data_IF_752060433223
#
_entry.id   IF_752060433223
#
_cell.length_a   1.000
_cell.length_b   1.000
_cell.length_c   1.000
_cell.angle_alpha   90.00
_cell.angle_beta   90.00
_cell.angle_gamma   90.00
#
_symmetry.space_group_name_H-M   'P 1'
#
loop_
_entity.id
_entity.type
_entity.pdbx_description
1 polymer ?
#
# COMPACT_ATOMS: atom_id res chain seq x y z
N UNK A 1 -21.35 10.74 -16.93
CA UNK A 1 -19.76 11.24 -16.45
C UNK A 1 -19.46 9.53 -15.83
N UNK A 2 -18.93 8.93 -16.50
CA UNK A 2 -18.07 7.37 -15.62
C UNK A 2 -16.73 7.89 -14.77
N UNK A 3 -17.20 7.76 -13.40
CA UNK A 3 -15.58 8.21 -12.93
C UNK A 3 -14.71 6.72 -12.98
N UNK A 4 -13.68 6.72 -13.59
CA UNK A 4 -13.06 5.28 -13.66
C UNK A 4 -12.77 5.42 -12.10
N UNK A 5 -13.36 4.26 -11.66
CA UNK A 5 -12.43 3.33 -10.62
C UNK A 5 -10.98 2.61 -11.16
N UNK A 6 -10.43 3.38 -10.92
CA UNK A 6 -9.08 2.25 -10.86
C UNK A 6 -8.24 1.78 -9.79
N UNK A 7 -8.40 0.47 -9.10
CA UNK A 7 -8.42 -0.35 -8.18
C UNK A 7 -7.07 -0.47 -8.23
N UNK A 8 -5.64 0.35 -7.59
CA UNK A 8 -4.53 -0.10 -7.42
C UNK A 8 -4.20 -1.15 -6.35
N UNK A 9 -3.68 -2.30 -7.39
CA UNK A 9 -3.24 -3.53 -6.37
C UNK A 9 -1.72 -2.32 -6.17
N UNK A 10 -1.43 -3.28 -5.20
CA UNK A 10 -0.31 -2.81 -4.14
C UNK A 10 1.06 -3.64 -4.30
N UNK A 11 2.27 -3.35 -4.88
CA UNK A 11 3.34 -4.32 -4.42
C UNK A 11 4.43 -3.75 -3.63
N UNK A 12 4.94 -4.84 -3.01
CA UNK A 12 6.13 -4.22 -2.21
C UNK A 12 7.35 -4.51 -3.26
N UNK A 13 8.50 -3.08 -2.81
CA UNK A 13 9.64 -3.33 -3.56
C UNK A 13 10.19 -4.54 -2.92
N UNK A 14 11.47 -5.34 -3.28
CA UNK A 14 12.44 -5.75 -3.06
C UNK A 14 13.70 -5.25 -1.77
N UNK A 15 13.70 -6.13 -0.39
CA UNK A 15 14.86 -5.60 0.32
C UNK A 15 15.90 -5.03 0.20
N UNK A 16 15.76 -3.37 0.23
CA UNK A 16 16.71 -2.55 -0.32
C UNK A 16 17.20 -1.53 1.22
N UNK A 17 18.05 -1.77 2.11
CA UNK A 17 18.17 -0.75 3.51
C UNK A 17 19.27 0.32 2.86
N UNK A 18 18.95 1.40 3.65
CA UNK A 18 19.91 2.77 3.09
C UNK A 18 20.83 2.73 4.67
N UNK A 19 22.08 2.12 3.83
CA UNK A 19 23.36 2.56 5.27
C UNK A 19 23.28 3.87 5.49
N UNK A 20 23.91 4.71 6.63
CA UNK A 20 23.99 5.98 7.07
C UNK A 20 25.35 5.68 6.21
N UNK A 21 25.94 6.46 5.81
CA UNK A 21 27.35 7.08 5.77
C UNK A 21 27.91 6.58 4.60
N UNK A 22 28.17 7.82 3.51
CA UNK A 22 29.48 8.37 3.43
C UNK A 22 29.66 10.00 2.95
N UNK A 23 30.64 10.86 3.21
CA UNK A 23 31.08 12.43 2.91
C UNK A 23 31.71 11.39 1.45
N UNK A 24 31.97 12.51 0.68
CA UNK A 24 33.35 12.33 -0.52
C UNK A 24 32.28 12.21 -2.07
N UNK A 25 32.81 13.08 -2.96
CA UNK A 25 31.90 13.34 -3.98
C UNK A 25 32.37 12.38 -5.11
N UNK A 26 31.29 11.09 -5.47
CA UNK A 26 31.68 10.07 -6.71
C UNK A 26 30.26 9.95 -6.94
N UNK A 27 29.85 10.36 -8.29
CA UNK A 27 28.58 9.18 -8.84
C UNK A 27 29.02 7.71 -9.11
N UNK A 28 28.04 7.34 -7.87
CA UNK A 28 27.33 5.97 -8.79
C UNK A 28 25.64 5.87 -8.61
N UNK A 29 25.33 5.68 -9.69
CA UNK A 29 23.69 5.26 -9.95
C UNK A 29 24.08 3.32 -9.80
N UNK A 30 23.63 3.05 -8.85
CA UNK A 30 23.10 1.58 -8.77
C UNK A 30 21.27 1.37 -8.81
N UNK A 31 20.71 0.47 -9.33
CA UNK A 31 19.45 0.13 -9.57
C UNK A 31 19.08 -0.89 -9.48
N UNK A 32 18.44 -1.21 -8.28
CA UNK A 32 17.74 -2.37 -7.99
C UNK A 32 16.36 -2.96 -8.93
N UNK A 33 16.63 -4.18 -9.10
CA UNK A 33 15.10 -4.71 -9.85
C UNK A 33 13.81 -4.62 -8.96
N UNK A 34 13.07 -4.67 -9.94
CA UNK A 34 11.56 -5.01 -9.23
C UNK A 34 11.20 -6.61 -8.91
N UNK A 35 10.69 -6.56 -8.35
CA UNK A 35 9.97 -8.18 -7.99
C UNK A 35 9.61 -9.14 -8.62
N UNK A 36 10.14 -10.06 -9.34
CA UNK A 36 10.04 -11.09 -10.39
C UNK A 36 8.52 -10.96 -11.14
N UNK A 37 7.47 -11.22 -10.32
CA UNK A 37 6.29 -10.95 -10.41
C UNK A 37 5.40 -9.93 -11.20
N UNK A 38 6.66 -8.83 -10.62
CA UNK A 38 6.04 -7.17 -11.20
C UNK A 38 5.60 -7.63 -12.71
N UNK A 39 6.47 -8.30 -13.98
CA UNK A 39 6.09 -8.33 -14.69
C UNK A 39 4.84 -8.73 -15.60
N UNK A 40 4.69 -9.99 -14.39
CA UNK A 40 3.43 -10.60 -14.57
C UNK A 40 2.30 -9.80 -14.10
N UNK A 41 2.18 -9.31 -13.22
CA UNK A 41 0.99 -8.50 -12.90
C UNK A 41 0.91 -7.16 -13.86
N UNK A 42 1.87 -6.06 -14.62
CA UNK A 42 1.44 -5.46 -15.48
C UNK A 42 1.40 -5.89 -16.54
N UNK A 43 2.08 -7.39 -16.91
CA UNK A 43 1.12 -8.15 -18.40
C UNK A 43 -0.47 -8.38 -18.07
N UNK A 44 -0.93 -8.28 -16.83
CA UNK A 44 -2.38 -8.73 -16.91
C UNK A 44 -3.07 -7.42 -17.61
N UNK A 45 -2.56 -5.60 -17.35
CA UNK A 45 -3.16 -4.88 -17.77
C UNK A 45 -4.44 -4.30 -17.05
N UNK A 46 -5.13 -5.19 -16.66
CA UNK A 46 -6.27 -5.26 -15.40
C UNK A 46 -6.19 -4.10 -14.68
N UNK A 47 -5.31 -4.02 -13.97
CA UNK A 47 -4.22 -2.94 -12.78
C UNK A 47 -3.08 -2.27 -13.49
N UNK A 48 -2.50 -1.20 -12.63
CA UNK A 48 -1.75 -0.65 -12.63
C UNK A 48 -0.97 -0.86 -11.64
N UNK A 49 0.03 -1.51 -11.33
CA UNK A 49 0.68 -1.71 -10.00
C UNK A 49 1.33 -0.81 -9.33
N UNK A 50 1.12 -0.68 -8.61
CA UNK A 50 2.16 0.69 -7.60
C UNK A 50 2.89 0.17 -6.67
N UNK A 51 4.12 0.19 -6.53
CA UNK A 51 4.98 -0.38 -5.46
C UNK A 51 5.86 0.40 -4.70
N UNK A 52 5.52 -0.05 -2.98
CA UNK A 52 5.59 1.02 -2.37
C UNK A 52 7.19 0.42 -1.43
N UNK A 53 7.76 0.98 -0.80
CA UNK A 53 9.26 0.33 -0.73
C UNK A 53 8.94 0.15 0.96
N UNK A 54 8.97 -1.24 1.06
CA UNK A 54 9.02 -2.59 2.40
C UNK A 54 10.01 -2.32 3.07
N UNK A 55 11.35 -2.78 2.30
CA UNK A 55 12.42 -2.91 2.56
C UNK A 55 12.50 -2.39 3.97
N UNK A 56 12.42 -1.26 4.61
CA UNK A 56 12.75 -0.94 5.87
C UNK A 56 11.85 -1.87 6.89
N UNK A 57 11.56 -2.85 6.97
CA UNK A 57 10.51 -3.70 7.28
C UNK A 57 11.42 -5.26 7.57
N UNK A 58 11.26 -5.57 8.78
CA UNK A 58 11.65 -7.45 8.74
C UNK A 58 11.16 -8.11 8.09
N UNK A 59 10.07 -8.22 7.91
CA UNK A 59 9.20 -9.67 6.99
C UNK A 59 9.22 -8.57 5.63
N UNK A 60 8.68 -7.72 5.85
CA UNK A 60 9.18 -6.50 4.50
C UNK A 60 7.80 -6.78 3.44
N UNK A 61 6.84 -6.71 4.25
CA UNK A 61 5.65 -6.61 3.31
C UNK A 61 4.50 -5.32 3.83
N UNK A 62 3.78 -4.81 2.92
CA UNK A 62 2.41 -3.59 2.62
C UNK A 62 1.55 -4.02 3.54
N UNK A 63 1.04 -5.05 4.33
CA UNK A 63 0.23 -4.83 5.03
C UNK A 63 0.89 -4.74 6.52
N UNK A 64 1.55 -4.92 6.48
CA UNK A 64 2.12 -4.38 8.07
C UNK A 64 2.13 -2.48 8.67
N UNK A 65 1.56 -1.80 7.09
CA UNK A 65 1.88 -0.78 7.50
C UNK A 65 0.82 0.38 6.76
N UNK A 66 0.18 -0.62 5.80
CA UNK A 66 -0.78 0.41 4.53
C UNK A 66 -2.01 -1.00 5.01
N UNK A 67 -3.63 -0.42 5.11
CA UNK A 67 -4.57 -0.86 4.71
C UNK A 67 -5.30 -0.37 4.52
N UNK A 68 -6.64 -1.39 3.49
CA UNK A 68 -8.20 -0.30 3.23
C UNK A 68 -8.92 -0.80 4.56
N UNK A 69 -9.61 -0.10 5.13
CA UNK A 69 -11.47 0.10 5.30
C UNK A 69 -12.26 0.52 4.62
N UNK A 70 -13.63 -0.44 4.70
CA UNK A 70 -14.21 0.59 4.10
C UNK A 70 -14.80 1.69 5.06
N UNK A 71 -15.62 2.84 4.30
CA UNK A 71 -15.85 3.58 5.12
C UNK A 71 -16.74 4.65 3.74
N UNK A 72 -17.94 5.35 4.40
CA UNK A 72 -18.38 6.34 4.35
C UNK A 72 -18.21 7.36 3.02
N UNK A 73 -17.13 7.39 1.95
CA UNK A 73 -16.56 8.07 1.59
C UNK A 73 -16.94 7.77 -0.17
N UNK A 74 -16.65 8.98 -1.17
CA UNK A 74 -16.85 8.70 -2.57
C UNK A 74 -16.20 7.62 -3.46
N UNK A 75 -15.00 7.47 -2.70
CA UNK A 75 -14.70 6.07 -2.66
C UNK A 75 -15.09 4.48 -2.32
N UNK A 76 -15.52 4.71 -1.41
CA UNK A 76 -16.30 3.44 -0.30
C UNK A 76 -15.72 3.07 0.40
N UNK A 77 -14.20 3.50 0.47
CA UNK A 77 -12.70 3.45 1.36
C UNK A 77 -12.34 4.41 2.24
N UNK A 78 -11.13 4.22 3.35
CA UNK A 78 -10.24 5.05 3.83
C UNK A 78 -8.70 4.00 4.04
N UNK A 79 -7.79 4.95 3.74
CA UNK A 79 -6.10 3.91 3.99
C UNK A 79 -5.88 4.40 5.38
N UNK A 80 -6.09 2.89 6.07
CA UNK A 80 -5.17 2.80 7.33
C UNK A 80 -3.77 2.47 7.52
N UNK A 81 -3.31 3.78 7.80
CA UNK A 81 -1.61 3.57 7.91
C UNK A 81 -1.07 3.89 9.41
N UNK A 82 -0.17 2.88 9.34
CA UNK A 82 0.43 2.99 10.36
C UNK A 82 1.21 4.37 10.72
N UNK A 83 1.11 4.88 12.46
CA UNK A 83 1.19 5.94 13.04
C UNK A 83 2.10 6.00 14.00
N UNK A 84 3.66 5.49 13.73
CA UNK A 84 4.98 5.68 14.83
C UNK A 84 4.73 6.96 16.01
N UNK A 85 4.53 7.88 15.20
CA UNK A 85 4.12 9.39 16.10
C UNK A 85 3.50 9.47 17.08
N UNK A 86 2.27 9.09 15.96
CA UNK A 86 1.26 8.69 16.94
C UNK A 86 0.98 7.96 18.59
N UNK A 87 1.90 6.46 18.45
CA UNK A 87 2.27 5.19 19.41
C UNK A 87 3.16 6.45 19.84
N UNK A 88 4.12 6.79 19.70
CA UNK A 88 5.05 7.46 21.19
C UNK A 88 4.23 8.23 21.74
N UNK A 89 3.54 9.01 21.18
CA UNK A 89 2.69 10.25 21.55
C UNK A 89 1.91 9.46 22.84
N UNK A 90 0.97 8.30 22.53
CA UNK A 90 0.56 7.35 23.78
C UNK A 90 1.36 6.98 24.96
N UNK A 91 2.54 6.46 24.75
CA UNK A 91 2.90 6.53 25.29
C UNK A 91 3.56 7.60 25.99
N UNK A 92 4.15 8.76 25.92
CA UNK A 92 4.58 9.84 26.59
C UNK A 92 3.56 10.65 27.75
N UNK A 93 1.87 10.33 26.82
CA UNK A 93 0.92 10.32 27.63
C UNK A 93 0.51 9.75 28.83
N UNK A 94 0.79 8.65 28.43
CA UNK A 94 0.56 7.53 29.67
C UNK A 94 1.66 7.99 30.89
N UNK A 95 2.95 8.17 30.44
CA UNK A 95 4.14 8.58 31.62
C UNK A 95 3.63 9.50 32.03
N UNK A 96 2.99 10.79 31.71
CA UNK A 96 2.56 12.00 32.15
C UNK A 96 1.46 11.51 33.05
N UNK A 97 0.32 10.80 32.89
CA UNK A 97 -0.44 10.76 33.83
C UNK A 97 0.31 9.61 35.33
N UNK A 98 1.16 9.36 35.09
CA UNK A 98 1.95 8.71 36.06
C UNK A 98 2.16 6.93 35.84
N UNK A 99 1.84 6.69 34.37
CA UNK A 99 2.07 5.17 34.40
C UNK A 99 3.57 4.81 34.22
N UNK A 100 4.40 5.21 33.93
CA UNK A 100 5.74 5.50 33.56
C UNK A 100 6.30 3.84 33.86
N UNK A 101 5.73 3.15 35.15
CA UNK A 101 6.44 2.08 35.63
C UNK A 101 5.41 1.05 34.62
N UNK A 102 4.11 1.19 34.35
CA UNK A 102 3.65 -0.02 33.79
C UNK A 102 4.23 -0.63 32.54
N UNK A 103 3.95 -1.45 32.09
CA UNK A 103 4.27 -2.24 30.88
C UNK A 103 4.20 -1.64 29.27
N UNK A 104 5.04 -1.04 28.85
CA UNK A 104 4.83 -0.40 27.30
C UNK A 104 3.90 -1.34 26.56
N UNK A 105 4.34 -2.50 26.56
CA UNK A 105 3.55 -3.70 25.67
C UNK A 105 3.06 -4.76 26.38
N UNK A 106 1.42 -5.27 26.43
CA UNK A 106 0.89 -6.88 26.27
C UNK A 106 1.26 -7.43 26.02
N UNK A 107 2.56 -8.04 25.29
CA UNK A 107 2.93 -9.18 24.75
C UNK A 107 3.68 -9.90 25.47
N UNK A 108 3.53 -11.51 25.20
CA UNK A 108 3.50 -12.73 26.21
C UNK A 108 5.01 -12.50 26.13
N UNK A 109 5.63 -13.13 27.15
CA UNK A 109 7.23 -13.03 27.40
C UNK A 109 7.81 -14.18 26.33
N UNK A 110 7.43 -14.78 25.95
CA UNK A 110 7.61 -15.75 24.77
C UNK A 110 7.95 -14.93 23.22
N UNK A 111 7.13 -13.71 23.42
CA UNK A 111 7.37 -12.54 21.79
C UNK A 111 8.23 -12.01 22.32
N UNK A 112 8.58 -11.89 23.38
CA UNK A 112 9.07 -10.14 24.12
C UNK A 112 10.29 -10.16 23.53
N UNK A 113 11.11 -11.47 23.24
CA UNK A 113 12.68 -11.60 23.91
C UNK A 113 13.21 -10.76 24.72
N UNK A 114 12.60 -11.46 26.22
CA UNK A 114 12.52 -10.47 27.34
C UNK A 114 12.56 -9.02 27.11
N UNK A 115 12.11 -8.33 26.08
CA UNK A 115 12.23 -6.88 26.29
C UNK A 115 10.68 -6.59 26.67
N UNK A 116 10.05 -6.73 28.29
CA UNK A 116 9.19 -6.63 29.04
C UNK A 116 9.45 -5.03 29.53
N UNK A 117 9.77 -3.80 28.60
CA UNK A 117 10.10 -2.26 28.57
C UNK A 117 8.54 -1.98 29.62
N UNK A 118 8.97 -1.35 30.98
CA UNK A 118 7.88 -0.13 30.97
C UNK A 118 8.10 1.19 30.14
N UNK A 119 7.06 2.11 30.48
CA UNK A 119 6.61 3.46 29.56
C UNK A 119 8.12 4.08 29.87
N UNK A 120 8.84 4.12 30.67
CA UNK A 120 9.88 4.76 31.38
C UNK A 120 10.98 4.23 30.35
N UNK A 121 11.40 3.09 30.38
CA UNK A 121 12.18 2.76 29.57
C UNK A 121 12.20 2.42 28.51
N UNK A 122 10.53 2.08 27.46
CA UNK A 122 10.65 2.73 26.24
C UNK A 122 11.18 3.66 25.73
N UNK A 123 10.54 4.99 26.64
CA UNK A 123 10.99 6.05 26.07
C UNK A 123 12.20 6.95 26.43
N UNK A 124 13.00 5.70 27.30
CA UNK A 124 14.52 6.36 27.07
C UNK A 124 15.05 5.61 26.45
N UNK A 125 14.65 4.50 25.38
CA UNK A 125 15.47 3.47 24.64
C UNK A 125 15.57 4.31 23.60
N UNK A 126 16.69 4.90 23.35
CA UNK A 126 17.50 5.48 21.61
C UNK A 126 17.40 4.74 20.78
N UNK A 127 17.31 3.52 20.84
CA UNK A 127 17.49 2.50 19.81
C UNK A 127 15.93 2.80 18.99
N UNK A 128 14.91 2.27 20.71
CA UNK A 128 13.28 2.10 20.31
C UNK A 128 13.27 3.76 19.31
N UNK A 129 13.03 4.52 19.88
CA UNK A 129 13.58 5.95 19.53
C UNK A 129 13.65 6.11 17.96
N UNK A 130 15.06 6.10 17.64
CA UNK A 130 15.96 5.93 16.47
C UNK A 130 15.00 4.96 15.68
N UNK A 131 14.63 3.90 15.66
CA UNK A 131 13.92 3.01 15.00
C UNK A 131 12.21 3.05 14.54
N UNK A 132 11.92 3.99 15.39
CA UNK A 132 10.09 4.68 14.86
C UNK A 132 10.61 5.88 14.23
N UNK A 133 11.77 6.77 14.63
CA UNK A 133 12.25 8.17 13.40
C UNK A 133 12.02 7.61 12.10
N UNK A 134 12.93 6.17 11.54
CA UNK A 134 13.24 6.14 10.52
C UNK A 134 11.84 5.60 10.05
N UNK A 135 11.04 4.85 10.65
CA UNK A 135 9.85 4.16 10.23
C UNK A 135 9.03 5.36 10.05
N UNK A 136 8.68 5.94 10.96
CA UNK A 136 7.86 7.68 10.49
C UNK A 136 8.64 8.04 8.98
N UNK A 137 9.58 8.18 8.65
CA UNK A 137 10.47 8.60 7.20
C UNK A 137 9.78 7.89 6.52
N UNK A 138 9.88 6.59 6.74
CA UNK A 138 9.82 5.39 5.53
C UNK A 138 8.29 5.78 4.95
N UNK A 139 7.21 5.63 6.34
CA UNK A 139 5.91 5.87 5.87
C UNK A 139 5.63 6.99 5.41
N UNK A 140 5.67 8.03 5.98
CA UNK A 140 5.53 9.52 5.07
C UNK A 140 5.82 9.51 3.88
N UNK A 141 7.32 8.91 3.33
CA UNK A 141 7.80 8.68 1.68
C UNK A 141 6.79 7.86 1.25
N UNK A 142 5.88 6.69 2.12
CA UNK A 142 4.90 6.11 0.85
C UNK A 142 3.48 6.61 1.22
N UNK A 143 3.17 7.14 2.04
CA UNK A 143 2.39 7.92 2.05
C UNK A 143 2.27 8.79 0.99
N UNK A 144 3.01 9.63 0.78
CA UNK A 144 3.46 10.72 -0.65
C UNK A 144 3.24 10.06 -1.62
N UNK A 145 4.10 9.18 -1.96
CA UNK A 145 3.72 8.22 -3.31
C UNK A 145 1.85 7.81 -3.52
N UNK A 146 1.20 7.11 -2.20
CA UNK A 146 0.47 6.49 -2.45
C UNK A 146 -0.99 7.90 -2.75
N UNK A 147 -0.74 8.59 -1.95
CA UNK A 147 -1.49 10.52 -2.71
C UNK A 147 -1.46 10.84 -3.67
N UNK A 148 0.19 11.24 -4.16
CA UNK A 148 0.21 11.40 -5.72
C UNK A 148 -0.45 10.38 -6.61
N UNK A 149 -0.06 8.99 -6.36
CA UNK A 149 -0.84 8.29 -7.53
C UNK A 149 -1.79 8.04 -7.42
N UNK A 150 -3.16 8.34 -6.63
CA UNK A 150 -4.05 7.88 -6.23
C UNK A 150 -5.13 8.75 -6.30
N UNK A 151 -4.50 10.24 -5.73
CA UNK A 151 -4.96 11.42 -5.36
C UNK A 151 -6.07 11.53 -4.26
N UNK A 152 -5.75 10.56 -2.95
CA UNK A 152 -6.13 10.60 -1.98
C UNK A 152 -5.56 11.49 -1.20
N UNK A 153 -6.22 11.74 -0.51
CA UNK A 153 -6.49 13.27 0.11
C UNK A 153 -6.21 13.01 1.97
N UNK A 154 -5.86 13.76 3.38
CA UNK A 154 -6.06 13.33 4.62
C UNK A 154 -7.56 13.17 5.22
N UNK A 155 -8.33 13.16 4.07
CA UNK A 155 -9.64 13.41 5.17
C UNK A 155 -9.99 12.26 4.57
N UNK A 156 -9.38 10.99 3.44
CA UNK A 156 -9.27 9.47 3.44
C UNK A 156 -8.25 8.70 4.14
N UNK A 157 -7.62 9.64 4.77
CA UNK A 157 -6.34 8.84 5.92
C UNK A 157 -6.94 8.69 7.22
N UNK A 158 -6.91 7.68 7.94
CA UNK A 158 -6.86 6.77 9.38
C UNK A 158 -5.03 6.52 9.75
N UNK A 159 -4.72 7.36 10.91
CA UNK A 159 -3.51 7.17 11.29
C UNK A 159 -3.65 5.87 12.72
N UNK A 160 -3.29 5.08 12.42
CA UNK A 160 -3.28 3.84 13.32
C UNK A 160 -2.31 4.17 14.48
N UNK A 161 -2.08 4.32 15.94
CA UNK A 161 -0.67 4.51 16.48
C UNK A 161 0.06 2.83 16.36
N UNK A 162 0.71 3.06 16.09
CA UNK A 162 2.16 1.95 15.98
C UNK A 162 3.13 2.29 16.65
N UNK A 163 4.28 1.24 16.78
CA UNK A 163 5.62 1.13 17.00
C UNK A 163 6.30 -0.22 16.57
N UNK A 164 7.47 0.41 16.04
CA UNK A 164 8.34 -0.38 15.49
C UNK A 164 9.72 -0.40 16.05
N UNK A 165 10.26 -1.91 16.40
CA UNK A 165 11.36 -2.43 16.61
C UNK A 165 12.57 -3.06 15.70
N UNK A 166 13.55 -2.47 16.08
CA UNK A 166 14.58 -3.20 15.19
C UNK A 166 15.05 -4.85 15.77
N UNK A 167 14.69 -5.66 14.98
CA UNK A 167 15.01 -7.45 15.10
C UNK A 167 16.50 -7.24 14.75
N UNK A 168 17.15 -7.36 15.79
CA UNK A 168 18.87 -7.50 15.67
C UNK A 168 19.67 -8.62 14.54
N UNK A 169 18.76 -9.57 14.14
CA UNK A 169 18.81 -10.49 13.65
C UNK A 169 18.31 -11.05 12.23
N UNK A 170 17.16 -10.24 11.47
CA UNK A 170 16.95 -10.32 10.44
C UNK A 170 17.68 -10.04 9.37
N UNK A 171 18.58 -10.60 8.46
CA UNK A 171 19.60 -10.06 7.38
C UNK A 171 18.86 -9.18 6.67
N UNK A 172 19.55 -8.21 7.35
CA UNK A 172 19.47 -6.66 6.42
C UNK A 172 20.01 -7.04 5.39
N UNK A 173 19.40 -7.30 3.90
CA UNK A 173 19.50 -7.52 2.52
C UNK A 173 19.89 -6.23 1.93
N UNK A 174 21.55 -6.09 2.19
CA UNK A 174 22.44 -5.58 1.73
C UNK A 174 22.54 -5.12 -0.32
N UNK A 175 21.38 -4.06 -0.24
CA UNK A 175 20.70 -3.42 -1.96
C UNK A 175 20.56 -2.18 -1.82
N UNK A 176 21.14 -2.32 -2.73
CA UNK A 176 21.51 -0.49 -3.08
C UNK A 176 20.23 -0.18 -4.03
N UNK A 177 19.67 0.49 -3.47
CA UNK A 177 18.94 1.63 -5.02
C UNK A 177 17.99 2.88 -4.32
N UNK A 178 18.73 3.90 -4.86
CA UNK A 178 17.59 5.02 -5.41
C UNK A 178 16.97 4.77 -6.65
N UNK A 179 16.05 5.06 -6.77
CA UNK A 179 15.46 5.42 -8.15
C UNK A 179 14.36 6.45 -8.06
N UNK A 180 14.19 7.51 -9.53
CA UNK A 180 13.20 8.37 -9.74
C UNK A 180 12.61 7.66 -10.68
N UNK A 181 11.09 6.99 -9.61
CA UNK A 181 10.56 6.28 -10.92
C UNK A 181 10.33 7.80 -12.31
N UNK A 182 10.10 7.39 -13.79
CA UNK A 182 9.87 8.10 -14.65
C UNK A 182 8.60 8.54 -14.82
N UNK A 183 7.97 9.64 -15.00
CA UNK A 183 6.55 10.13 -15.11
C UNK A 183 5.90 9.16 -15.98
N UNK A 184 4.32 9.40 -14.91
CA UNK A 184 3.81 8.47 -15.79
C UNK A 184 3.37 8.65 -17.39
N UNK A 185 3.62 8.61 -18.37
CA UNK A 185 2.77 8.85 -19.67
C UNK A 185 1.61 8.00 -19.31
N UNK A 186 0.29 9.50 -19.47
CA UNK A 186 -1.23 9.44 -20.13
C UNK A 186 -1.36 8.49 -20.78
N UNK A 187 -1.72 7.03 -20.41
CA UNK A 187 -1.73 6.35 -21.54
C UNK A 187 -3.27 6.64 -21.96
N UNK A 188 -3.39 6.96 -24.13
CA UNK A 188 -4.46 7.26 -24.48
C UNK A 188 -5.13 6.48 -24.14
N UNK A 189 -6.52 6.79 -24.12
CA UNK A 189 -7.71 6.02 -24.22
C UNK A 189 -7.70 5.44 -25.51
N UNK A 190 -7.58 3.59 -25.04
CA UNK A 190 -7.70 2.71 -25.96
C UNK A 190 -9.26 2.49 -26.68
N UNK A 191 -9.85 2.75 -27.49
CA UNK A 191 -11.23 2.63 -28.09
C UNK A 191 -11.63 1.02 -27.02
N UNK A 192 -13.02 1.49 -27.10
CA UNK A 192 -13.45 0.04 -26.47
C UNK A 192 -13.88 -0.76 -27.18
N UNK A 193 -13.70 -2.30 -27.46
CA UNK A 193 -13.72 -2.91 -28.08
C UNK A 193 -15.21 -3.06 -28.72
N UNK A 194 -15.57 -2.91 -29.89
CA UNK A 194 -16.61 -3.59 -30.92
C UNK A 194 -18.04 -3.95 -29.78
N UNK A 195 -19.11 -4.37 -29.48
CA UNK A 195 -19.80 -5.38 -28.80
C UNK A 195 -20.15 -6.38 -29.51
N UNK A 196 -20.40 -7.06 -30.06
CA UNK A 196 -20.63 -8.38 -30.26
C UNK A 196 -21.74 -8.48 -31.08
N UNK A 197 -21.87 -8.62 -32.77
CA UNK A 197 -22.79 -8.50 -33.29
C UNK A 197 -23.96 -9.14 -33.22
N UNK A 198 -24.67 -9.29 -33.32
CA UNK A 198 -26.34 -10.46 -32.79
C UNK A 198 -26.24 -11.06 -34.31
N UNK A 199 -26.65 -12.05 -34.60
CA UNK A 199 -26.79 -12.92 -35.39
C UNK A 199 -28.14 -12.66 -35.90
N UNK A 200 -28.81 -12.07 -37.54
CA UNK A 200 -29.43 -11.62 -38.19
C UNK A 200 -30.60 -12.70 -38.04
N UNK A 201 -31.87 -11.63 -37.42
CA UNK A 201 -33.54 -12.42 -38.13
C UNK A 201 -33.99 -12.46 -39.20
N UNK A 202 -34.19 -13.95 -39.84
CA UNK A 202 -34.55 -13.35 -41.07
C UNK A 202 -36.20 -12.79 -40.99
N UNK A 203 -35.82 -11.79 -42.72
CA UNK A 203 -37.24 -11.05 -43.20
C UNK A 203 -38.57 -11.95 -43.10
N UNK A 204 -39.53 -11.55 -42.82
CA UNK A 204 -40.98 -11.36 -42.92
C UNK A 204 -40.94 -11.85 -44.72
N UNK A 205 -41.68 -13.24 -44.83
CA UNK A 205 -43.02 -13.50 -45.48
C UNK A 205 -44.51 -13.30 -45.22
N UNK A 206 -45.12 -11.91 -46.51
CA UNK A 206 -46.48 -12.18 -46.01
C UNK A 206 -46.79 -12.72 -47.97
N UNK A 207 -47.95 -13.58 -47.92
CA UNK A 207 -48.65 -13.91 -48.46
C UNK A 207 -50.13 -13.99 -48.59
N UNK A 208 -51.03 -13.37 -48.87
CA UNK A 208 -52.39 -13.03 -49.00
C UNK A 208 -53.17 -14.54 -49.49
N UNK A 209 -54.13 -14.48 -48.97
CA UNK A 209 -55.68 -14.80 -49.44
C UNK A 209 -55.72 -15.84 -50.97
N UNK A 210 -56.52 -16.80 -50.56
CA UNK A 210 -57.31 -17.42 -51.35
C UNK A 210 -58.31 -18.32 -51.18
N UNK A 211 -59.38 -17.95 -50.77
CA UNK A 211 -61.33 -18.75 -50.63
C UNK A 211 -61.46 -20.16 -50.30
N UNK A 212 -62.59 -19.98 -49.82
CA UNK A 212 -63.52 -20.65 -50.26
C UNK A 212 -64.32 -22.01 -50.13
N UNK A 213 -64.98 -22.35 -48.68
CA UNK A 213 -66.22 -23.44 -48.39
C UNK A 213 -66.34 -24.59 -47.85
N UNK A 214 -67.73 -25.30 -47.71
CA UNK A 214 -68.17 -25.40 -46.67
C UNK A 214 -68.50 -26.23 -45.74
N UNK A 215 -69.44 -26.35 -44.71
CA UNK A 215 -70.75 -27.18 -44.23
C UNK A 215 -69.75 -28.39 -42.98
N UNK A 216 -69.88 -28.72 -42.03
CA UNK A 216 -71.43 -28.62 -41.56
C UNK A 216 -71.12 -28.54 -39.88
#
# INVERSE_FOLDING_TARGET
MRTGHRDAGMLAEPQGGDSVGDRLGGRLRHGCRLPAHTGFLKAQQAQDPLVLETGWLGVGHVDEFVQFLPADTPRGWKIGIADPEGGLALLRKAQRDGHGHTKAFSIPRSYADDRVLTIDQALSDRQLLKSNAYAVRKIKENLALLKRETGVTDAEIVKIPAMYVDFGDFPRSAGPCGHRLPPRRRQRRHADPPPPTSPPSSGARSSAARTSSPRR
#
